data_IF_273219021842
#
_entry.id   IF_273219021842
#
_cell.length_a   1.000
_cell.length_b   1.000
_cell.length_c   1.000
_cell.angle_alpha   90.00
_cell.angle_beta   90.00
_cell.angle_gamma   90.00
#
_symmetry.space_group_name_H-M   'P 1'
#
loop_
_entity.id
_entity.type
_entity.pdbx_description
1 polymer ?
#
# COMPACT_ATOMS: atom_id res chain seq x y z
N UNK A 1 -20.74 31.59 -36.20
CA UNK A 1 -20.52 29.91 -36.46
C UNK A 1 -19.44 30.15 -37.25
N UNK A 2 -18.72 29.81 -36.88
CA UNK A 2 -17.51 28.28 -38.07
C UNK A 2 -16.56 27.93 -36.72
N UNK A 3 -16.58 27.28 -35.69
CA UNK A 3 -15.79 26.24 -34.94
C UNK A 3 -15.12 25.41 -35.97
N UNK A 4 -13.82 25.91 -36.82
CA UNK A 4 -13.51 24.90 -37.43
C UNK A 4 -12.27 23.84 -36.81
N UNK A 5 -12.76 22.73 -37.18
CA UNK A 5 -12.42 21.36 -36.58
C UNK A 5 -11.21 20.89 -37.14
N UNK A 6 -10.19 22.46 -38.20
CA UNK A 6 -9.20 22.00 -38.39
C UNK A 6 -8.03 21.95 -37.57
N UNK A 7 -7.67 21.60 -36.36
CA UNK A 7 -7.10 22.17 -35.44
C UNK A 7 -5.92 20.96 -34.92
N UNK A 8 -6.14 20.04 -36.13
CA UNK A 8 -5.33 18.88 -35.13
C UNK A 8 -4.50 17.78 -36.00
N UNK A 9 -4.31 18.18 -37.17
CA UNK A 9 -3.49 17.49 -38.30
C UNK A 9 -2.58 18.65 -38.75
N UNK A 10 -1.10 18.63 -38.88
CA UNK A 10 -0.02 19.15 -39.73
C UNK A 10 -0.06 18.34 -40.76
N UNK A 11 -0.46 18.57 -42.20
CA UNK A 11 0.27 17.75 -43.11
C UNK A 11 1.53 18.62 -43.72
N UNK A 12 2.23 17.52 -43.95
CA UNK A 12 3.69 17.77 -44.78
C UNK A 12 3.61 16.72 -45.83
N UNK A 13 4.17 17.93 -47.33
CA UNK A 13 4.00 16.98 -48.31
C UNK A 13 4.59 15.92 -48.58
N UNK A 14 5.05 14.82 -48.22
CA UNK A 14 6.03 13.84 -47.77
C UNK A 14 5.38 12.38 -47.39
N UNK A 15 4.48 12.79 -46.66
CA UNK A 15 4.12 11.63 -45.90
C UNK A 15 3.50 11.81 -44.19
N UNK A 16 2.30 11.42 -44.37
CA UNK A 16 1.73 11.53 -43.27
C UNK A 16 2.43 11.30 -41.80
N UNK A 17 3.48 12.32 -40.88
CA UNK A 17 3.54 11.94 -39.95
C UNK A 17 3.05 11.36 -38.70
N UNK A 18 3.52 10.19 -38.36
CA UNK A 18 2.64 9.71 -37.55
C UNK A 18 2.98 9.87 -36.03
N UNK A 19 2.69 11.38 -35.56
CA UNK A 19 3.15 12.17 -34.22
C UNK A 19 1.19 11.88 -33.43
N UNK A 20 0.18 11.87 -34.08
CA UNK A 20 -0.85 11.22 -33.15
C UNK A 20 -0.07 9.53 -32.53
N UNK A 21 0.15 8.83 -33.43
CA UNK A 21 0.02 7.14 -32.99
C UNK A 21 1.15 7.09 -31.56
N UNK A 22 2.44 7.69 -32.43
CA UNK A 22 3.19 7.86 -31.20
C UNK A 22 3.23 8.52 -30.34
N UNK A 23 2.55 9.17 -29.80
CA UNK A 23 1.99 10.35 -28.76
C UNK A 23 1.03 9.57 -28.03
N UNK A 24 0.09 8.42 -29.29
CA UNK A 24 -1.12 7.71 -28.21
C UNK A 24 -0.23 6.44 -27.54
N UNK A 25 0.87 6.04 -27.83
CA UNK A 25 1.58 5.09 -27.58
C UNK A 25 2.06 5.48 -26.33
N UNK A 26 2.84 6.86 -26.45
CA UNK A 26 3.42 7.30 -25.15
C UNK A 26 2.74 7.57 -23.69
N UNK A 27 1.70 8.24 -24.29
CA UNK A 27 0.56 8.32 -23.47
C UNK A 27 0.08 6.80 -22.91
N UNK A 28 -0.06 5.85 -23.62
CA UNK A 28 -0.41 4.57 -23.05
C UNK A 28 0.59 4.03 -22.04
N UNK A 29 1.65 4.18 -22.25
CA UNK A 29 2.59 3.65 -21.69
C UNK A 29 3.39 4.26 -20.29
N UNK A 30 3.15 5.82 -20.23
CA UNK A 30 2.91 6.21 -18.91
C UNK A 30 1.63 6.09 -18.09
N UNK A 31 0.01 5.79 -18.69
CA UNK A 31 -0.78 5.11 -18.03
C UNK A 31 -0.26 3.95 -17.40
N UNK A 32 0.12 2.76 -18.12
CA UNK A 32 0.81 1.80 -17.67
C UNK A 32 1.47 2.09 -16.29
N UNK A 33 2.52 2.91 -16.51
CA UNK A 33 3.46 2.88 -15.65
C UNK A 33 3.08 3.50 -14.16
N UNK A 34 2.13 4.18 -14.54
CA UNK A 34 1.39 5.09 -13.33
C UNK A 34 0.27 4.08 -12.66
N UNK A 35 -0.15 3.40 -13.53
CA UNK A 35 -1.37 2.13 -12.99
C UNK A 35 -0.15 1.13 -12.19
N UNK A 36 0.64 0.64 -12.40
CA UNK A 36 2.01 0.03 -11.91
C UNK A 36 2.10 0.61 -10.82
N UNK A 37 2.49 1.98 -10.84
CA UNK A 37 3.09 2.43 -9.38
C UNK A 37 1.95 2.58 -8.33
N UNK A 38 1.04 3.02 -8.79
CA UNK A 38 -0.46 2.83 -7.80
C UNK A 38 -0.75 1.88 -7.30
N UNK A 39 -0.23 0.54 -7.71
CA UNK A 39 -0.69 -0.76 -7.82
C UNK A 39 0.63 -0.96 -6.36
N UNK A 40 1.79 -0.58 -6.82
CA UNK A 40 2.54 -1.03 -6.00
C UNK A 40 2.49 -0.34 -4.93
N UNK A 41 2.51 0.79 -4.35
CA UNK A 41 2.16 1.56 -3.50
C UNK A 41 0.77 1.01 -2.61
N UNK A 42 -0.16 1.29 -3.15
CA UNK A 42 -1.45 0.14 -2.87
C UNK A 42 -1.07 -1.13 -2.15
N UNK A 43 0.19 -1.80 -2.47
CA UNK A 43 0.13 -3.26 -1.92
C UNK A 43 1.05 -2.86 -0.63
N UNK A 44 2.44 -1.41 -0.31
CA UNK A 44 3.30 -1.05 0.31
C UNK A 44 2.32 -0.36 1.66
N UNK A 45 1.16 0.54 1.08
CA UNK A 45 0.29 0.63 2.01
C UNK A 45 -0.43 -0.53 2.41
N UNK A 46 -1.16 -1.54 1.98
CA UNK A 46 -1.98 -2.76 2.31
C UNK A 46 -0.80 -3.46 3.73
N UNK A 47 0.50 -3.89 3.32
CA UNK A 47 1.28 -4.44 4.22
C UNK A 47 1.59 -3.54 5.16
N UNK A 48 2.08 -2.07 5.47
CA UNK A 48 1.91 -0.90 6.41
C UNK A 48 1.00 -1.16 7.40
N UNK A 49 -0.45 -1.10 7.03
CA UNK A 49 -1.52 -1.36 7.48
C UNK A 49 -1.40 -2.17 8.30
N UNK A 50 -1.01 -3.67 7.96
CA UNK A 50 -1.60 -4.88 8.22
C UNK A 50 -0.13 -5.04 9.59
N UNK A 51 1.29 -4.49 9.59
CA UNK A 51 2.25 -4.19 10.40
C UNK A 51 1.93 -3.14 11.38
N UNK A 52 1.11 -1.99 11.24
CA UNK A 52 0.46 -1.50 12.32
C UNK A 52 -0.52 -1.98 13.03
N UNK A 53 -1.28 -2.39 12.56
CA UNK A 53 -2.57 -3.49 13.10
C UNK A 53 -2.09 -4.67 13.73
N UNK A 54 -1.25 -5.62 13.58
CA UNK A 54 -0.18 -6.10 14.43
C UNK A 54 0.32 -5.81 15.58
N UNK A 55 0.53 -4.70 15.20
CA UNK A 55 1.52 -3.71 16.97
C UNK A 55 0.05 -3.36 17.86
N UNK A 56 -0.93 -2.89 16.86
CA UNK A 56 -1.93 -2.99 17.60
C UNK A 56 -2.20 -3.59 18.64
N UNK A 57 -2.80 -4.68 17.88
CA UNK A 57 -3.57 -6.01 18.75
C UNK A 57 -2.34 -6.18 19.88
N UNK A 58 -0.77 -6.56 19.56
CA UNK A 58 -0.06 -6.57 20.81
C UNK A 58 -0.19 -5.47 21.85
N UNK A 59 -0.24 -3.90 21.45
CA UNK A 59 -0.41 -3.51 22.60
C UNK A 59 -2.10 -3.61 23.42
N UNK A 60 -2.97 -4.03 22.91
CA UNK A 60 -4.25 -4.12 23.50
C UNK A 60 -4.10 -5.29 24.37
N UNK A 61 -3.16 -6.71 23.85
CA UNK A 61 -2.79 -7.61 24.50
C UNK A 61 -1.93 -7.67 25.84
N UNK A 62 -0.95 -6.29 25.76
CA UNK A 62 -0.13 -6.08 26.91
C UNK A 62 -1.05 -5.04 27.68
N UNK A 63 -2.13 -4.45 27.66
CA UNK A 63 -2.98 -3.45 28.48
C UNK A 63 -3.79 -4.93 29.29
N UNK A 64 -4.58 -5.50 28.14
CA UNK A 64 -5.40 -6.54 29.21
C UNK A 64 -4.42 -7.43 29.90
N UNK A 65 -3.10 -8.28 29.80
CA UNK A 65 -2.51 -8.69 30.72
C UNK A 65 -2.05 -7.37 31.76
N UNK A 66 -1.70 -6.06 31.84
CA UNK A 66 -1.65 -5.54 32.64
C UNK A 66 -2.65 -5.51 34.08
N UNK A 67 -3.64 -4.70 33.16
CA UNK A 67 -5.33 -4.85 33.99
C UNK A 67 -5.60 -6.06 34.68
N UNK A 68 -5.54 -7.40 33.73
CA UNK A 68 -5.43 -9.06 34.66
C UNK A 68 -5.10 -9.31 35.48
N UNK A 69 -3.29 -8.16 35.71
CA UNK A 69 -2.15 -9.02 36.83
C UNK A 69 -2.42 -8.08 37.97
N UNK A 70 -3.08 -6.53 37.60
CA UNK A 70 -3.36 -5.76 38.86
C UNK A 70 -4.47 -6.53 39.44
N UNK A 71 -5.45 -7.18 39.17
CA UNK A 71 -6.62 -7.67 39.63
C UNK A 71 -6.05 -8.24 40.36
N UNK A 72 -5.73 -9.70 39.45
CA UNK A 72 -4.92 -10.85 40.34
C UNK A 72 -3.80 -10.56 41.48
N UNK A 73 -3.01 -9.91 41.94
CA UNK A 73 -2.86 -9.34 42.53
C UNK A 73 -3.58 -8.40 44.07
N UNK A 74 -4.40 -7.83 43.38
CA UNK A 74 -5.33 -7.20 44.65
C UNK A 74 -6.01 -8.47 44.99
N UNK A 75 -6.31 -9.57 44.21
CA UNK A 75 -7.26 -10.51 45.33
C UNK A 75 -6.58 -12.09 45.54
N UNK A 76 -4.78 -11.61 45.59
CA UNK A 76 -3.76 -12.42 46.16
C UNK A 76 -4.00 -13.86 45.13
N UNK A 77 -4.41 -13.93 43.95
CA UNK A 77 -4.23 -14.74 42.98
C UNK A 77 -3.70 -14.96 42.04
N UNK A 78 -2.62 -16.06 41.49
CA UNK A 78 -1.39 -16.37 40.74
C UNK A 78 -1.63 -15.46 39.48
N UNK A 79 -0.56 -14.77 39.09
CA UNK A 79 -0.72 -13.77 38.11
C UNK A 79 -1.00 -14.79 36.74
N UNK A 80 -1.75 -14.17 35.82
CA UNK A 80 -2.41 -14.71 34.22
C UNK A 80 -0.65 -14.79 33.55
N UNK A 81 -0.73 -16.26 32.61
CA UNK A 81 0.02 -15.65 31.88
C UNK A 81 0.20 -14.71 30.30
N UNK A 82 0.79 -14.48 30.35
CA UNK A 82 1.16 -13.60 29.07
C UNK A 82 0.47 -14.26 28.00
N UNK A 83 -0.66 -13.52 27.63
CA UNK A 83 -1.51 -14.32 25.88
C UNK A 83 -0.41 -14.40 24.98
N UNK A 84 -0.57 -15.69 23.89
CA UNK A 84 0.39 -16.17 22.95
C UNK A 84 0.19 -15.21 21.78
N UNK A 85 1.13 -14.51 21.35
CA UNK A 85 0.43 -13.37 20.12
C UNK A 85 -0.29 -13.75 19.36
N UNK A 86 -1.56 -13.74 18.82
CA UNK A 86 -2.85 -13.90 18.08
C UNK A 86 -1.80 -14.21 16.58
N UNK A 87 -2.08 -15.56 15.61
CA UNK A 87 -1.24 -15.61 14.87
C UNK A 87 -1.52 -15.37 13.53
N UNK A 88 -1.31 -14.74 13.05
CA UNK A 88 -1.40 -14.08 11.41
C UNK A 88 -1.28 -15.18 10.67
N UNK A 89 -1.77 -14.92 9.62
CA UNK A 89 -1.52 -15.45 8.33
C UNK A 89 0.09 -15.01 7.69
N UNK A 90 1.07 -15.75 8.22
CA UNK A 90 2.34 -15.07 7.43
C UNK A 90 2.60 -14.82 5.90
N UNK A 91 2.51 -13.54 5.58
CA UNK A 91 2.24 -12.59 4.07
C UNK A 91 3.67 -12.34 3.54
N UNK A 92 4.90 -13.27 3.69
CA UNK A 92 5.93 -13.81 3.54
C UNK A 92 7.00 -12.13 3.71
N UNK A 93 6.37 -11.48 4.13
CA UNK A 93 7.55 -9.71 3.52
C UNK A 93 8.58 -9.63 4.59
N UNK A 94 8.93 -10.46 5.19
CA UNK A 94 10.33 -10.22 6.45
C UNK A 94 11.92 -9.61 5.49
N UNK A 95 11.24 -8.54 4.58
CA UNK A 95 12.37 -7.93 4.14
C UNK A 95 12.36 -6.52 4.28
N UNK A 96 12.43 -6.23 5.64
CA UNK A 96 12.63 -5.01 6.16
C UNK A 96 14.37 -4.36 5.52
N UNK A 97 14.50 -3.24 5.29
CA UNK A 97 15.46 -2.41 4.56
C UNK A 97 16.54 -2.83 6.01
N UNK A 98 17.64 -3.61 6.09
CA UNK A 98 18.71 -3.68 7.32
C UNK A 98 19.55 -2.31 6.89
N UNK A 99 19.29 -1.02 7.12
CA UNK A 99 20.07 -0.34 6.86
C UNK A 99 20.97 -0.12 8.13
N UNK A 100 22.42 0.07 7.74
CA UNK A 100 23.46 0.32 8.51
C UNK A 100 23.71 1.89 8.63
#
# INVERSE_FOLDING_TARGET
MSNDLRSWFVTFPNGVIPLVENWGHWIAAQCDETAQQMAESDRRWAAWEARVERRLDHYEDLVQWTVASEHARRDGLQLPSFSEPRVYADDGSDAGPSGS
#
